data_IF_011246364440
#
_entry.id   IF_011246364440
#
_cell.length_a   1.000
_cell.length_b   1.000
_cell.length_c   1.000
_cell.angle_alpha   90.00
_cell.angle_beta   90.00
_cell.angle_gamma   90.00
#
_symmetry.space_group_name_H-M   'P 1'
#
loop_
_entity.id
_entity.type
_entity.pdbx_description
1 polymer ?
#
# COMPACT_ATOMS: atom_id res chain seq x y z
N UNK A 1 21.55 -0.28 36.24
CA UNK A 1 21.40 0.42 37.75
C UNK A 1 21.84 1.80 37.69
N UNK A 2 20.67 2.36 38.76
CA UNK A 2 20.89 3.93 39.16
C UNK A 2 20.27 4.96 38.56
N UNK A 3 19.11 5.41 39.13
CA UNK A 3 18.19 6.53 39.09
C UNK A 3 18.65 8.07 39.74
N UNK A 4 19.23 8.98 39.53
CA UNK A 4 18.63 10.03 39.93
C UNK A 4 17.71 11.22 40.18
N UNK A 5 17.38 11.24 40.89
CA UNK A 5 15.96 12.52 40.57
C UNK A 5 16.84 13.54 41.17
N UNK A 6 16.38 15.03 40.54
CA UNK A 6 16.44 16.16 41.07
C UNK A 6 15.08 16.76 40.87
N UNK A 7 15.20 17.22 42.15
CA UNK A 7 13.89 18.31 42.62
C UNK A 7 13.79 19.66 42.05
N UNK A 8 13.04 20.33 42.08
CA UNK A 8 12.31 21.84 42.00
C UNK A 8 12.61 22.53 42.64
N UNK A 9 13.37 23.87 42.16
CA UNK A 9 12.75 24.91 42.81
C UNK A 9 12.23 26.50 42.02
N UNK A 10 11.04 26.54 42.81
CA UNK A 10 10.16 27.77 42.38
C UNK A 10 10.89 29.41 42.86
N UNK A 11 11.38 30.14 41.93
CA UNK A 11 11.04 31.38 41.68
C UNK A 11 9.74 32.42 40.97
N UNK A 12 9.19 33.01 41.60
CA UNK A 12 7.68 34.02 41.05
C UNK A 12 8.64 35.69 40.97
N UNK A 13 8.31 36.18 40.39
CA UNK A 13 8.26 37.76 40.63
C UNK A 13 7.72 38.25 39.15
N UNK A 14 6.62 39.02 40.14
CA UNK A 14 5.76 40.32 39.24
C UNK A 14 6.25 41.48 38.56
N UNK A 15 5.57 42.10 37.43
CA UNK A 15 4.86 43.38 37.44
C UNK A 15 4.51 43.59 36.12
N UNK A 16 3.20 43.93 35.49
CA UNK A 16 2.53 44.49 35.15
C UNK A 16 2.93 45.41 34.52
N UNK A 17 2.67 46.07 33.04
CA UNK A 17 2.00 47.23 32.23
C UNK A 17 0.82 47.00 31.38
N UNK A 18 -0.10 47.50 31.30
CA UNK A 18 -1.13 47.61 29.95
C UNK A 18 -0.55 48.66 29.17
N UNK A 19 -0.82 48.35 27.88
CA UNK A 19 -1.16 49.41 26.89
C UNK A 19 -2.63 48.83 25.90
N UNK A 20 -3.33 49.29 25.61
CA UNK A 20 -4.58 48.54 24.47
C UNK A 20 -3.86 48.84 23.57
N UNK A 21 -4.19 48.34 22.49
CA UNK A 21 -4.45 49.04 21.03
C UNK A 21 -5.35 47.94 19.96
N UNK A 22 -6.36 48.69 19.59
CA UNK A 22 -7.56 48.44 19.30
C UNK A 22 -7.04 47.88 17.81
N UNK A 23 -6.90 46.73 17.15
CA UNK A 23 -6.73 45.79 15.68
C UNK A 23 -7.95 44.82 15.40
N UNK A 24 -8.55 45.95 15.10
CA UNK A 24 -9.81 45.07 13.70
C UNK A 24 -9.73 43.97 13.52
N UNK A 25 -9.55 42.58 13.71
CA UNK A 25 -10.07 41.39 13.18
C UNK A 25 -10.62 40.81 12.61
N UNK A 26 -10.74 40.77 10.98
CA UNK A 26 -11.50 40.97 10.26
C UNK A 26 -12.13 38.94 10.55
N UNK A 27 -13.61 38.86 10.64
CA UNK A 27 -13.76 37.74 10.54
C UNK A 27 -14.02 36.80 9.20
N UNK A 28 -12.87 36.17 8.78
CA UNK A 28 -13.13 35.44 7.96
C UNK A 28 -13.56 34.40 8.38
N UNK A 29 -15.16 34.12 8.30
CA UNK A 29 -15.56 32.45 9.14
C UNK A 29 -15.39 31.48 8.01
N UNK A 30 -14.39 30.72 8.51
CA UNK A 30 -14.01 29.47 7.43
C UNK A 30 -15.44 28.83 7.51
N UNK A 31 -16.16 28.43 6.55
CA UNK A 31 -17.40 27.83 6.50
C UNK A 31 -16.80 26.30 6.41
N UNK A 32 -17.68 25.56 7.30
CA UNK A 32 -17.34 24.49 8.05
C UNK A 32 -17.66 23.38 7.27
N UNK A 33 -17.80 22.57 5.67
CA UNK A 33 -18.35 22.08 5.21
C UNK A 33 -19.01 20.92 6.29
N UNK A 34 -20.11 20.66 6.63
CA UNK A 34 -20.91 20.11 7.53
C UNK A 34 -21.26 19.11 6.77
N UNK A 35 -20.97 18.81 6.21
CA UNK A 35 -21.86 17.50 5.37
C UNK A 35 -20.98 16.20 5.45
N UNK A 36 -20.36 16.14 6.08
CA UNK A 36 -19.35 14.55 6.48
C UNK A 36 -19.43 14.11 7.83
N UNK A 37 -20.28 14.10 8.06
CA UNK A 37 -20.33 13.50 9.62
C UNK A 37 -21.21 12.22 9.29
N UNK A 38 -20.36 11.35 9.24
CA UNK A 38 -20.62 9.75 9.45
C UNK A 38 -21.54 9.89 10.71
N UNK A 39 -22.83 9.07 10.42
CA UNK A 39 -23.29 8.79 11.88
C UNK A 39 -22.61 7.66 12.76
N UNK A 40 -22.47 8.25 14.00
CA UNK A 40 -21.53 7.51 14.58
C UNK A 40 -21.81 6.22 14.43
N UNK A 41 -21.04 5.40 14.86
CA UNK A 41 -20.29 4.17 15.11
C UNK A 41 -21.36 2.71 14.30
N UNK A 42 -21.58 2.96 13.30
CA UNK A 42 -21.77 1.71 12.50
C UNK A 42 -20.24 0.68 12.79
N UNK A 43 -20.62 -0.47 13.66
CA UNK A 43 -19.39 -1.87 14.28
C UNK A 43 -19.61 -2.20 12.49
N UNK A 44 -18.00 -2.58 12.05
CA UNK A 44 -18.10 -3.23 10.58
C UNK A 44 -18.94 -4.43 10.90
N UNK A 45 -19.49 -5.04 9.69
CA UNK A 45 -20.14 -6.29 10.24
C UNK A 45 -19.10 -7.16 9.73
N UNK A 46 -19.59 -8.54 10.55
CA UNK A 46 -18.34 -9.56 10.88
C UNK A 46 -18.06 -10.57 9.29
N UNK A 47 -17.15 -10.55 9.02
CA UNK A 47 -16.67 -11.72 7.82
C UNK A 47 -16.93 -12.89 7.92
N UNK A 48 -17.59 -13.11 7.13
CA UNK A 48 -18.38 -14.51 6.68
C UNK A 48 -17.10 -15.81 6.84
N UNK A 49 -17.46 -16.84 7.61
CA UNK A 49 -16.82 -17.78 8.11
C UNK A 49 -15.93 -18.52 7.25
N UNK A 50 -16.90 -18.52 6.07
CA UNK A 50 -16.04 -19.05 4.97
C UNK A 50 -16.15 -18.61 3.47
N UNK A 51 -15.36 -18.81 2.71
CA UNK A 51 -14.69 -18.00 1.70
C UNK A 51 -15.74 -18.34 0.27
N UNK A 52 -16.69 -19.57 0.69
CA UNK A 52 -17.70 -19.80 -0.29
C UNK A 52 -18.90 -18.49 -0.30
N UNK A 53 -18.92 -18.02 1.30
CA UNK A 53 -19.76 -17.11 1.67
C UNK A 53 -19.28 -16.10 1.26
N UNK A 54 -18.26 -15.56 0.74
CA UNK A 54 -17.70 -14.36 0.15
C UNK A 54 -18.83 -13.49 -1.30
N UNK A 55 -18.81 -14.35 -2.24
CA UNK A 55 -19.33 -14.67 -3.14
C UNK A 55 -18.17 -14.25 -4.16
N UNK A 56 -17.36 -14.64 -4.05
CA UNK A 56 -16.39 -14.24 -4.84
C UNK A 56 -16.46 -15.95 -5.94
N UNK A 57 -17.44 -16.99 -5.41
CA UNK A 57 -17.35 -18.02 -6.42
C UNK A 57 -19.17 -18.12 -6.47
N UNK A 58 -19.57 -18.37 -7.76
CA UNK A 58 -20.43 -19.13 -8.00
C UNK A 58 -20.83 -20.52 -7.51
N UNK A 59 -19.40 -21.07 -7.50
CA UNK A 59 -19.57 -22.91 -7.17
C UNK A 59 -17.97 -22.19 -6.92
N UNK A 60 -18.01 -22.78 -5.39
CA UNK A 60 -16.61 -23.27 -5.31
C UNK A 60 -15.83 -24.60 -5.61
N UNK A 61 -16.64 -25.60 -5.25
CA UNK A 61 -16.40 -26.88 -5.88
C UNK A 61 -15.85 -27.05 -7.21
N UNK A 62 -16.67 -26.12 -8.09
CA UNK A 62 -16.21 -26.00 -9.26
C UNK A 62 -15.17 -24.87 -9.92
N UNK A 63 -14.83 -24.59 -8.90
CA UNK A 63 -13.86 -22.70 -9.44
C UNK A 63 -14.66 -22.04 -10.34
N UNK A 64 -15.81 -22.06 -10.23
CA UNK A 64 -16.76 -21.46 -10.51
C UNK A 64 -16.44 -19.61 -10.57
N UNK A 65 -15.97 -18.97 -10.64
CA UNK A 65 -15.74 -17.36 -10.47
C UNK A 65 -17.85 -16.84 -10.82
N UNK A 66 -18.02 -16.04 -9.85
CA UNK A 66 -19.37 -15.41 -9.29
C UNK A 66 -18.90 -14.22 -10.99
N UNK A 67 -20.59 -14.48 -11.84
CA UNK A 67 -19.99 -13.68 -13.26
C UNK A 67 -20.00 -11.86 -13.04
N UNK A 68 -20.26 -11.61 -11.91
CA UNK A 68 -19.50 -9.82 -11.71
C UNK A 68 -18.86 -9.68 -11.11
N UNK A 69 -18.00 -10.86 -10.94
CA UNK A 69 -16.91 -10.39 -10.27
C UNK A 69 -15.58 -10.36 -11.58
N UNK A 70 -14.82 -10.15 -11.74
CA UNK A 70 -13.30 -9.88 -12.69
C UNK A 70 -12.52 -9.44 -12.10
N UNK A 71 -11.45 -10.21 -13.11
CA UNK A 71 -9.75 -10.28 -12.57
C UNK A 71 -9.63 -9.09 -13.01
N UNK A 72 -8.41 -8.93 -12.49
CA UNK A 72 -7.48 -8.01 -12.82
C UNK A 72 -5.79 -8.55 -12.35
N UNK A 73 -4.79 -7.86 -13.37
CA UNK A 73 -3.54 -8.42 -12.72
C UNK A 73 -2.83 -6.45 -12.64
N UNK A 74 -2.36 -6.12 -11.57
CA UNK A 74 -0.92 -5.18 -11.32
C UNK A 74 -0.45 -5.04 -12.51
N UNK A 75 -0.05 -3.62 -13.08
CA UNK A 75 1.25 -3.38 -13.94
C UNK A 75 2.61 -4.13 -13.11
N UNK A 76 2.86 -3.89 -12.15
CA UNK A 76 4.08 -3.93 -11.10
C UNK A 76 3.84 -4.78 -10.02
N UNK A 77 3.90 -6.14 -9.70
CA UNK A 77 3.61 -7.25 -8.67
C UNK A 77 3.93 -6.63 -7.31
N UNK A 78 3.45 -6.86 -6.57
CA UNK A 78 3.93 -7.01 -5.29
C UNK A 78 4.54 -8.21 -4.45
N UNK A 79 5.75 -8.58 -4.29
CA UNK A 79 6.66 -9.73 -3.93
C UNK A 79 6.07 -9.80 -2.87
N UNK A 80 5.54 -11.49 -2.90
CA UNK A 80 5.14 -12.51 -1.65
C UNK A 80 6.26 -13.78 -1.90
N UNK A 81 7.58 -13.82 -1.04
CA UNK A 81 7.73 -15.65 -1.02
C UNK A 81 7.83 -16.27 -2.46
N UNK A 82 7.86 -15.28 -3.42
CA UNK A 82 6.88 -16.72 -4.89
C UNK A 82 6.36 -16.99 -5.15
N UNK A 83 5.28 -16.63 -4.13
CA UNK A 83 3.80 -17.11 -4.29
C UNK A 83 3.22 -16.26 -5.47
N UNK A 84 2.66 -17.08 -6.78
CA UNK A 84 1.74 -16.73 -7.35
C UNK A 84 0.35 -16.59 -7.10
N UNK A 85 -0.04 -15.26 -7.83
CA UNK A 85 -1.18 -14.65 -7.28
C UNK A 85 -2.45 -13.98 -8.26
N UNK A 86 -3.68 -14.96 -7.89
CA UNK A 86 -4.66 -14.17 -8.69
C UNK A 86 -5.43 -13.39 -8.55
N UNK A 87 -5.87 -12.27 -8.87
CA UNK A 87 -6.90 -10.52 -7.94
C UNK A 87 -8.47 -10.67 -8.81
N UNK A 88 -9.05 -10.72 -7.97
CA UNK A 88 -10.66 -10.02 -8.58
C UNK A 88 -10.89 -8.95 -7.98
N UNK A 89 -11.34 -8.93 -8.68
CA UNK A 89 -12.80 -7.22 -8.06
C UNK A 89 -14.21 -7.68 -8.36
N UNK A 90 -14.97 -7.02 -7.59
CA UNK A 90 -16.33 -6.67 -7.68
C UNK A 90 -16.83 -5.08 -7.02
N UNK A 91 -17.17 -4.60 -8.22
CA UNK A 91 -17.61 -3.02 -8.11
C UNK A 91 -19.51 -3.46 -8.20
N UNK A 92 -19.93 -2.75 -6.93
CA UNK A 92 -21.42 -2.66 -7.52
C UNK A 92 -21.74 -2.09 -8.47
N UNK A 93 -22.98 -2.85 -8.85
CA UNK A 93 -23.60 -2.48 -10.41
C UNK A 93 -23.79 -0.72 -10.49
N UNK A 94 -23.46 -0.55 -11.71
CA UNK A 94 -24.09 1.42 -11.53
C UNK A 94 -23.25 1.97 -10.69
N UNK A 95 -21.71 1.87 -10.45
CA UNK A 95 -21.41 2.17 -9.38
C UNK A 95 -20.50 3.17 -10.20
N UNK A 96 -19.56 4.23 -9.74
CA UNK A 96 -18.06 4.52 -10.41
C UNK A 96 -17.14 4.88 -8.52
N UNK A 97 -15.52 4.31 -10.04
CA UNK A 97 -14.78 4.56 -8.65
C UNK A 97 -14.69 6.22 -8.36
N UNK A 98 -14.60 7.15 -7.02
CA UNK A 98 -13.83 8.30 -7.70
C UNK A 98 -12.93 8.63 -7.84
N UNK A 99 -12.27 9.35 -8.68
CA UNK A 99 -10.98 9.11 -9.61
C UNK A 99 -10.92 10.68 -9.76
N UNK A 100 -11.49 11.59 -8.97
CA UNK A 100 -11.20 13.07 -8.79
C UNK A 100 -9.74 13.29 -8.44
N UNK A 101 -9.17 12.70 -7.80
CA UNK A 101 -7.74 12.40 -7.21
C UNK A 101 -7.39 11.42 -8.00
N UNK A 102 -6.48 10.99 -9.43
CA UNK A 102 -6.28 10.32 -9.63
C UNK A 102 -5.18 9.22 -8.97
N UNK A 103 -4.47 9.71 -7.92
CA UNK A 103 -3.19 9.14 -7.78
C UNK A 103 -4.09 8.24 -6.07
N UNK A 104 -5.35 9.18 -5.61
CA UNK A 104 -6.18 8.50 -4.48
C UNK A 104 -7.80 7.86 -4.81
N UNK A 105 -7.83 7.06 -5.67
CA UNK A 105 -8.95 6.64 -5.33
C UNK A 105 -9.92 5.82 -4.49
N UNK A 106 -11.11 6.59 -4.14
CA UNK A 106 -11.98 6.24 -3.57
C UNK A 106 -13.18 5.47 -3.92
N UNK A 107 -13.33 3.99 -3.45
CA UNK A 107 -13.73 2.98 -4.04
C UNK A 107 -15.17 2.74 -4.05
N UNK A 108 -16.36 2.55 -4.41
CA UNK A 108 -17.95 3.22 -4.18
C UNK A 108 -18.21 1.62 -2.89
N UNK A 109 -18.94 2.03 -1.75
CA UNK A 109 -19.79 1.07 -0.66
C UNK A 109 -20.04 0.09 -1.34
N UNK A 110 -19.71 -1.23 -0.78
CA UNK A 110 -19.87 -2.44 -1.45
C UNK A 110 -18.94 -3.38 -2.37
N UNK A 111 -18.14 -2.58 -2.64
CA UNK A 111 -16.85 -3.19 -3.49
C UNK A 111 -16.24 -3.96 -2.89
N UNK A 112 -15.88 -5.52 -2.92
CA UNK A 112 -14.68 -5.86 -2.79
C UNK A 112 -13.65 -6.96 -3.23
N UNK A 113 -12.62 -6.89 -3.00
CA UNK A 113 -10.89 -7.03 -3.86
C UNK A 113 -11.07 -8.71 -2.98
N UNK A 114 -10.47 -9.92 -4.05
CA UNK A 114 -9.67 -10.88 -3.38
C UNK A 114 -8.59 -10.90 -3.81
N UNK A 115 -7.53 -11.74 -3.08
CA UNK A 115 -6.31 -12.12 -3.72
C UNK A 115 -5.75 -13.41 -3.27
N UNK A 116 -5.81 -14.11 -4.02
CA UNK A 116 -5.28 -15.97 -4.01
C UNK A 116 -3.91 -15.99 -4.33
N UNK A 117 -3.43 -16.53 -3.17
CA UNK A 117 -1.70 -17.29 -3.46
C UNK A 117 -1.78 -18.72 -3.90
N UNK A 118 -0.64 -18.80 -4.48
CA UNK A 118 -0.39 -20.31 -4.78
C UNK A 118 0.98 -20.38 -4.68
N UNK A 119 1.17 -21.41 -3.88
CA UNK A 119 2.25 -22.28 -3.60
C UNK A 119 3.03 -23.19 -4.13
N UNK A 120 3.58 -23.67 -5.32
CA UNK A 120 4.15 -24.45 -5.84
C UNK A 120 2.54 -24.68 -6.81
N UNK A 121 1.67 -24.38 -6.88
CA UNK A 121 0.39 -24.31 -7.86
C UNK A 121 -0.51 -24.69 -6.75
N UNK A 122 -0.40 -24.80 -5.73
CA UNK A 122 -1.07 -25.35 -4.77
C UNK A 122 -1.88 -24.04 -4.11
N UNK A 123 -3.21 -23.96 -4.05
CA UNK A 123 -4.58 -23.00 -2.79
C UNK A 123 -3.81 -22.66 -2.13
N UNK A 124 -2.57 -21.50 -1.06
CA UNK A 124 -2.63 -21.82 0.38
C UNK A 124 -3.69 -20.64 0.91
N UNK A 125 -3.60 -19.48 0.63
CA UNK A 125 -4.44 -18.93 1.15
C UNK A 125 -5.55 -17.62 0.15
N UNK A 126 -6.65 -17.24 0.22
CA UNK A 126 -7.16 -16.06 0.22
C UNK A 126 -7.97 -15.20 0.88
N UNK A 127 -7.08 -13.64 0.27
CA UNK A 127 -7.55 -12.63 1.25
C UNK A 127 -8.51 -11.63 0.94
N UNK A 128 -9.57 -11.62 1.36
CA UNK A 128 -10.62 -10.39 1.10
C UNK A 128 -10.64 -8.70 1.30
N UNK A 129 -10.80 -7.83 0.98
CA UNK A 129 -10.68 -6.65 1.26
C UNK A 129 -12.15 -6.30 0.86
N UNK A 130 -13.26 -5.87 1.86
CA UNK A 130 -14.30 -5.34 1.35
C UNK A 130 -14.42 -3.96 2.16
N UNK A 131 -14.61 -2.77 1.08
CA UNK A 131 -15.69 -1.77 1.16
C UNK A 131 -16.97 -1.29 1.96
N UNK A 132 -16.77 -1.59 3.38
CA UNK A 132 -18.47 -1.67 4.12
C UNK A 132 -19.16 -0.47 4.04
N UNK A 133 -18.55 0.26 4.70
CA UNK A 133 -19.23 1.47 4.89
C UNK A 133 -18.69 3.14 3.82
N UNK A 134 -19.55 4.26 4.08
CA UNK A 134 -18.74 5.14 3.50
C UNK A 134 -17.25 6.12 4.04
N UNK A 135 -16.89 6.31 5.20
CA UNK A 135 -15.79 6.48 5.97
C UNK A 135 -14.85 5.78 5.22
N UNK A 136 -13.52 6.97 5.93
CA UNK A 136 -12.40 6.73 5.20
C UNK A 136 -11.67 4.88 4.94
N UNK A 137 -11.69 4.61 6.47
CA UNK A 137 -11.06 3.49 7.12
C UNK A 137 -12.22 2.20 7.75
N UNK A 138 -13.28 2.46 7.06
CA UNK A 138 -14.76 1.44 6.58
C UNK A 138 -14.39 0.30 5.94
N UNK A 139 -13.15 -0.61 6.47
CA UNK A 139 -12.55 -1.79 5.58
C UNK A 139 -12.71 -2.84 6.39
N UNK A 140 -12.81 -3.77 5.88
CA UNK A 140 -12.72 -5.34 6.09
C UNK A 140 -11.87 -5.85 5.65
N UNK A 141 -10.78 -6.73 6.47
CA UNK A 141 -9.91 -7.46 6.00
C UNK A 141 -10.29 -8.86 6.55
N UNK A 142 -9.91 -9.80 5.34
CA UNK A 142 -10.38 -10.99 5.84
C UNK A 142 -9.44 -12.22 5.23
N UNK A 143 -8.63 -12.85 5.92
CA UNK A 143 -7.39 -14.16 5.28
C UNK A 143 -8.36 -14.98 5.54
N UNK A 144 -8.32 -16.19 4.45
CA UNK A 144 -8.99 -17.63 4.57
C UNK A 144 -8.16 -18.87 3.90
N UNK A 145 -7.31 -19.31 5.09
CA UNK A 145 -6.76 -20.47 4.58
C UNK A 145 -7.55 -21.96 3.87
N UNK A 146 -7.05 -22.58 2.67
CA UNK A 146 -7.97 -23.16 2.04
C UNK A 146 -7.55 -24.50 2.68
N UNK A 147 -8.98 -25.09 2.99
CA UNK A 147 -8.70 -26.71 3.87
C UNK A 147 -8.01 -27.46 2.56
N UNK A 148 -7.43 -28.57 3.18
CA UNK A 148 -6.51 -29.64 2.74
C UNK A 148 -7.19 -30.58 1.35
N UNK A 149 -8.51 -30.57 1.24
CA UNK A 149 -9.67 -31.12 0.04
C UNK A 149 -9.39 -29.62 -1.18
N UNK A 150 -9.25 -28.76 -1.03
CA UNK A 150 -9.53 -27.50 -1.52
C UNK A 150 -10.71 -27.18 -2.48
N UNK A 151 -11.52 -27.82 -1.04
CA UNK A 151 -13.13 -27.20 -1.52
C UNK A 151 -13.73 -26.51 -0.92
N UNK A 152 -13.18 -25.51 0.24
CA UNK A 152 -13.59 -24.30 0.56
C UNK A 152 -12.58 -23.69 1.08
N UNK A 153 -12.46 -22.45 1.70
CA UNK A 153 -11.48 -21.79 3.00
C UNK A 153 -11.99 -21.72 4.27
N UNK A 154 -11.08 -21.79 5.64
CA UNK A 154 -11.76 -20.94 6.63
C UNK A 154 -10.91 -19.83 6.92
N UNK A 155 -11.75 -19.01 7.47
CA UNK A 155 -11.38 -17.53 8.00
C UNK A 155 -10.40 -17.76 9.08
N UNK A 156 -9.58 -17.49 9.14
CA UNK A 156 -8.06 -17.37 10.26
C UNK A 156 -7.74 -15.97 10.67
N UNK A 157 -8.68 -15.02 11.66
CA UNK A 157 -8.06 -13.68 12.07
C UNK A 157 -6.77 -13.82 12.69
N UNK A 158 -6.63 -15.08 13.07
CA UNK A 158 -4.92 -15.26 14.03
C UNK A 158 -3.91 -15.09 13.43
N UNK A 159 -3.99 -15.63 11.79
CA UNK A 159 -3.19 -15.78 10.80
C UNK A 159 -2.92 -17.44 11.14
N UNK A 160 -1.82 -18.17 9.94
CA UNK A 160 -1.18 -19.26 10.47
C UNK A 160 0.20 -19.15 9.77
N UNK A 161 1.21 -19.76 10.30
CA UNK A 161 2.39 -19.81 10.35
C UNK A 161 2.42 -21.37 9.23
N UNK A 162 3.39 -20.76 8.37
CA UNK A 162 3.53 -22.25 7.12
C UNK A 162 2.18 -22.86 6.93
N UNK A 163 1.32 -22.13 6.69
CA UNK A 163 -0.06 -22.60 5.87
C UNK A 163 0.30 -23.86 5.01
N UNK A 164 -0.59 -25.04 5.33
CA UNK A 164 -0.61 -25.99 4.75
C UNK A 164 0.85 -26.49 4.03
N UNK A 165 1.63 -26.72 5.35
CA UNK A 165 2.67 -27.16 5.09
C UNK A 165 3.93 -26.37 4.16
N UNK A 166 3.51 -25.38 3.57
CA UNK A 166 4.46 -24.96 2.63
C UNK A 166 5.32 -23.41 3.71
N UNK A 167 5.85 -22.74 2.67
CA UNK A 167 7.14 -21.91 3.37
C UNK A 167 5.71 -20.17 3.39
N UNK A 168 4.75 -20.41 3.28
CA UNK A 168 4.09 -18.90 3.26
C UNK A 168 2.95 -18.91 4.66
N UNK A 169 3.51 -17.78 4.83
CA UNK A 169 2.36 -17.50 6.29
C UNK A 169 1.08 -16.79 5.69
N UNK A 170 0.04 -17.17 6.58
CA UNK A 170 -0.83 -16.39 6.91
C UNK A 170 -1.37 -15.24 7.95
N UNK A 171 -0.72 -14.01 7.69
CA UNK A 171 -0.81 -12.98 9.06
C UNK A 171 -1.95 -13.02 9.38
N UNK A 172 -1.50 -12.69 10.97
CA UNK A 172 -2.61 -12.16 11.50
C UNK A 172 -3.99 -11.03 11.12
N UNK A 173 -4.93 -10.86 11.39
CA UNK A 173 -5.63 -9.64 10.98
C UNK A 173 -5.08 -8.43 11.27
N UNK A 174 -4.16 -8.31 12.14
CA UNK A 174 -4.16 -6.62 13.06
C UNK A 174 -2.86 -7.06 11.94
N UNK A 175 -2.36 -7.32 11.16
CA UNK A 175 -0.78 -7.09 10.63
C UNK A 175 -1.08 -6.15 9.10
N UNK A 176 -2.52 -6.86 8.73
CA UNK A 176 -2.98 -6.16 7.49
C UNK A 176 -2.86 -4.50 7.72
N UNK A 177 -3.03 -3.83 8.45
CA UNK A 177 -2.76 -2.18 8.91
C UNK A 177 -1.56 -1.56 8.30
N UNK A 178 -0.62 -2.89 9.18
CA UNK A 178 1.01 -2.03 8.51
C UNK A 178 1.12 -1.83 7.38
N UNK A 179 0.40 -2.50 6.30
CA UNK A 179 0.61 -2.26 4.71
C UNK A 179 -0.39 -1.60 4.36
N UNK A 180 -1.61 -1.62 4.59
CA UNK A 180 -2.70 -1.37 4.17
C UNK A 180 -3.32 0.18 4.24
N UNK A 181 -3.71 0.68 5.60
CA UNK A 181 -3.73 1.78 6.53
C UNK A 181 -2.79 2.74 5.36
N UNK A 182 -1.39 2.93 5.45
CA UNK A 182 -0.63 3.50 4.94
C UNK A 182 -0.73 3.87 3.28
N UNK A 183 -2.17 3.87 2.98
CA UNK A 183 -2.90 4.42 0.99
C UNK A 183 -4.12 4.17 2.11
N UNK A 184 -4.59 6.38 1.28
CA UNK A 184 -6.00 6.09 1.49
C UNK A 184 -7.18 5.19 0.83
N UNK A 185 -6.60 4.45 -0.38
CA UNK A 185 -7.29 3.33 -0.94
C UNK A 185 -7.15 2.29 -0.02
N UNK A 186 -6.63 2.01 0.71
CA UNK A 186 -6.64 0.62 1.66
C UNK A 186 -6.37 -0.39 0.81
N UNK A 187 -6.22 -0.46 -0.58
CA UNK A 187 -6.04 -1.64 -1.38
C UNK A 187 -4.93 -1.29 -2.28
N UNK A 188 -4.08 -2.29 -2.28
CA UNK A 188 -2.43 -2.53 -2.99
C UNK A 188 -3.37 -3.13 -4.12
N UNK A 189 -2.52 -2.21 -4.94
CA UNK A 189 -2.00 -2.55 -6.94
C UNK A 189 -3.45 -2.76 -7.27
N UNK A 190 -4.46 -1.56 -6.87
CA UNK A 190 -5.69 -1.63 -8.08
C UNK A 190 -5.38 0.08 -7.98
N UNK A 191 -4.90 0.60 -8.29
CA UNK A 191 -4.78 2.06 -8.80
C UNK A 191 -4.41 2.51 -10.00
N UNK A 192 -4.72 3.81 -10.93
CA UNK A 192 -4.80 4.24 -12.21
C UNK A 192 -2.97 3.74 -12.63
N UNK A 193 -1.93 4.08 -12.12
CA UNK A 193 -0.80 3.68 -12.28
C UNK A 193 -0.62 2.33 -12.91
N UNK A 194 -1.22 1.30 -11.61
CA UNK A 194 -1.12 -0.32 -11.41
C UNK A 194 -2.07 -0.98 -12.91
N UNK A 195 -3.07 -0.39 -13.50
CA UNK A 195 -4.00 -0.82 -14.08
C UNK A 195 -3.82 -0.02 -15.73
N UNK A 196 -2.75 1.12 -15.36
CA UNK A 196 -2.61 1.21 -16.87
C UNK A 196 -1.49 0.54 -17.42
N UNK A 197 -2.02 0.21 -18.65
CA UNK A 197 -1.30 -0.73 -19.31
C UNK A 197 -1.19 -2.13 -18.68
N UNK A 198 -1.93 -2.44 -17.77
CA UNK A 198 -1.82 -3.87 -17.48
C UNK A 198 -2.34 -5.21 -18.31
N UNK A 199 -2.13 -6.51 -17.75
CA UNK A 199 -2.85 -7.24 -18.28
C UNK A 199 -4.19 -7.38 -17.39
N UNK A 200 -4.94 -8.40 -17.94
CA UNK A 200 -6.27 -8.86 -17.07
C UNK A 200 -7.62 -8.19 -17.46
N UNK A 201 -8.48 -8.73 -16.83
CA UNK A 201 -10.15 -8.64 -17.92
C UNK A 201 -10.62 -7.01 -17.51
N UNK A 202 -9.63 -6.49 -16.19
CA UNK A 202 -10.38 -5.40 -15.60
C UNK A 202 -8.89 -4.60 -15.66
N UNK A 203 -9.18 -3.46 -16.90
CA UNK A 203 -7.88 -2.43 -16.60
C UNK A 203 -8.66 -0.75 -16.58
N UNK A 204 -7.09 -0.10 -16.53
CA UNK A 204 -8.03 1.65 -16.50
C UNK A 204 -8.78 1.57 -17.38
N UNK A 205 -7.98 1.38 -19.02
CA UNK A 205 -9.02 1.52 -20.20
C UNK A 205 -10.05 1.32 -19.40
N UNK A 206 -10.58 -0.34 -19.26
CA UNK A 206 -11.63 -1.13 -19.66
C UNK A 206 -12.72 -0.13 -18.29
N UNK A 207 -12.23 0.50 -17.26
CA UNK A 207 -12.82 0.96 -16.39
C UNK A 207 -13.24 1.95 -17.21
N UNK A 208 -12.35 2.93 -17.57
CA UNK A 208 -12.74 4.30 -18.17
C UNK A 208 -13.47 4.24 -19.80
N UNK A 209 -13.69 3.19 -20.57
CA UNK A 209 -14.56 2.72 -21.26
C UNK A 209 -16.26 2.09 -21.17
N UNK A 210 -16.08 1.94 -19.56
CA UNK A 210 -17.33 1.11 -19.06
C UNK A 210 -18.19 2.23 -18.54
N UNK A 211 -17.26 3.72 -18.20
CA UNK A 211 -18.12 4.78 -17.41
C UNK A 211 -17.91 4.34 -16.23
N UNK A 212 -16.85 3.71 -15.44
CA UNK A 212 -17.01 3.52 -14.24
C UNK A 212 -15.82 4.27 -13.02
N UNK A 213 -15.69 5.40 -14.17
CA UNK A 213 -14.61 6.31 -13.75
C UNK A 213 -15.41 7.76 -13.16
N UNK A 214 -15.81 8.17 -12.05
CA UNK A 214 -15.81 9.90 -11.74
C UNK A 214 -15.15 10.77 -13.29
N UNK A 215 -13.83 10.28 -13.19
CA UNK A 215 -12.77 11.08 -14.23
C UNK A 215 -11.85 10.13 -15.09
N UNK A 216 -12.31 10.04 -15.94
CA UNK A 216 -11.30 9.37 -16.86
C UNK A 216 -9.79 10.25 -17.24
N UNK A 217 -8.87 9.31 -17.32
CA UNK A 217 -7.04 9.98 -17.74
C UNK A 217 -7.57 10.29 -18.96
N UNK A 218 -6.54 11.83 -19.02
CA UNK A 218 -6.80 12.06 -20.18
C UNK A 218 -5.40 11.68 -21.84
N UNK A 219 -4.90 10.56 -21.08
CA UNK A 219 -4.25 9.62 -21.63
C UNK A 219 -3.88 8.47 -21.15
N UNK A 220 -3.09 7.47 -22.11
CA UNK A 220 -1.95 6.66 -21.49
C UNK A 220 -1.38 7.38 -20.10
N UNK A 221 -1.31 6.64 -19.58
CA UNK A 221 -0.63 6.81 -17.99
C UNK A 221 0.70 5.89 -18.14
N UNK A 222 2.01 6.51 -18.36
CA UNK A 222 3.28 5.79 -18.35
C UNK A 222 4.45 6.26 -17.33
N UNK A 223 5.02 5.22 -16.58
CA UNK A 223 5.98 5.24 -15.72
C UNK A 223 7.41 5.99 -16.60
N UNK A 224 7.40 7.36 -16.08
CA UNK A 224 8.57 8.28 -16.52
C UNK A 224 10.07 6.90 -16.97
N UNK A 225 10.93 7.56 -17.78
CA UNK A 225 12.09 6.50 -18.14
C UNK A 225 12.54 5.97 -19.10
N UNK A 226 13.75 4.86 -19.19
CA UNK A 226 14.09 4.13 -19.94
C UNK A 226 13.60 2.72 -19.12
N UNK A 227 13.67 1.48 -19.78
CA UNK A 227 13.29 0.51 -19.30
C UNK A 227 13.71 0.12 -18.14
N UNK A 228 15.06 -0.06 -17.65
CA UNK A 228 15.75 0.10 -16.29
C UNK A 228 15.40 1.03 -15.23
N UNK A 229 14.79 2.40 -15.65
CA UNK A 229 14.60 3.50 -14.65
C UNK A 229 12.80 2.60 -14.48
N UNK A 230 12.05 2.74 -15.78
CA UNK A 230 10.53 2.32 -15.39
C UNK A 230 10.32 0.63 -14.57
N UNK A 231 11.33 0.07 -14.82
CA UNK A 231 11.67 -1.48 -14.07
C UNK A 231 12.03 -1.09 -12.48
N UNK A 232 12.71 -0.62 -12.22
CA UNK A 232 13.38 -0.24 -10.88
C UNK A 232 12.09 0.73 -10.09
N UNK A 233 11.73 2.07 -11.14
CA UNK A 233 10.18 2.72 -10.18
C UNK A 233 9.57 1.89 -9.80
N UNK A 234 8.58 1.28 -10.75
CA UNK A 234 7.44 0.05 -11.18
C UNK A 234 7.44 -0.74 -9.75
N UNK A 235 8.91 -1.28 -9.50
CA UNK A 235 8.92 -2.12 -8.51
C UNK A 235 9.03 -1.64 -7.32
N UNK A 236 9.33 -0.47 -6.89
CA UNK A 236 9.59 0.77 -5.65
C UNK A 236 8.25 0.81 -5.36
N UNK A 237 7.26 1.28 -6.16
CA UNK A 237 5.96 1.31 -6.22
C UNK A 237 5.46 0.75 -5.79
N UNK A 238 4.92 -0.35 -6.08
CA UNK A 238 4.51 -1.94 -5.66
C UNK A 238 4.99 -2.28 -4.81
N UNK A 239 5.92 -2.65 -3.87
CA UNK A 239 6.61 -2.92 -3.09
C UNK A 239 7.03 -2.24 -1.84
N UNK A 240 7.14 -0.65 -1.88
CA UNK A 240 7.95 0.15 -0.93
C UNK A 240 6.96 1.36 -0.83
N UNK A 241 6.33 1.80 -1.87
CA UNK A 241 5.67 2.90 -2.23
C UNK A 241 4.26 2.59 -0.98
N UNK A 242 3.64 1.84 -0.68
CA UNK A 242 2.87 1.02 -0.41
C UNK A 242 2.46 1.80 1.19
N UNK A 243 4.02 2.07 1.93
CA UNK A 243 4.41 2.38 3.10
C UNK A 243 4.84 3.63 3.19
N UNK A 244 6.55 3.44 1.97
CA UNK A 244 6.91 4.89 1.88
C UNK A 244 6.36 5.96 0.58
N UNK A 245 5.49 6.87 1.53
CA UNK A 245 4.71 7.64 0.43
C UNK A 245 4.34 8.97 1.38
N UNK A 246 4.31 10.14 1.11
CA UNK A 246 3.69 11.17 1.51
C UNK A 246 2.43 11.34 2.21
N UNK A 247 1.73 10.76 2.24
CA UNK A 247 0.37 10.73 2.54
C UNK A 247 0.52 10.03 4.24
N UNK A 248 0.46 8.95 4.16
CA UNK A 248 -0.23 8.61 5.69
C UNK A 248 0.99 7.13 5.96
N UNK A 249 1.71 6.92 5.01
CA UNK A 249 2.83 6.00 5.50
C UNK A 249 3.57 6.55 6.45
N UNK A 250 4.78 5.39 6.22
CA UNK A 250 5.84 5.50 7.47
C UNK A 250 6.40 7.15 7.18
N UNK A 251 6.16 8.15 6.55
CA UNK A 251 6.50 9.28 6.00
C UNK A 251 6.80 10.44 7.34
N UNK A 252 6.27 10.25 8.33
CA UNK A 252 6.61 11.05 9.90
C UNK A 252 7.70 10.31 10.56
N UNK A 253 8.12 9.33 10.30
CA UNK A 253 9.33 7.99 10.77
C UNK A 253 10.51 8.16 10.25
N UNK A 254 10.40 8.24 8.79
CA UNK A 254 11.26 8.28 7.30
C UNK A 254 10.68 8.83 6.23
N UNK A 255 11.08 10.21 6.34
CA UNK A 255 10.84 11.49 4.86
C UNK A 255 10.95 10.76 3.45
N UNK A 256 10.87 9.80 3.09
CA UNK A 256 10.80 9.39 1.69
C UNK A 256 9.60 8.73 1.07
N UNK A 257 9.70 9.17 -0.09
CA UNK A 257 8.53 8.73 -1.08
C UNK A 257 8.79 7.56 -2.04
N UNK A 258 8.46 6.18 -2.24
CA UNK A 258 8.62 5.20 -3.37
C UNK A 258 7.50 5.31 -4.53
N UNK A 259 6.34 5.46 -4.09
CA UNK A 259 4.78 6.10 -4.61
C UNK A 259 5.22 6.82 -5.85
N UNK A 260 5.13 5.73 -6.85
CA UNK A 260 5.09 7.41 -8.06
C UNK A 260 3.70 7.62 -8.50
N UNK A 261 3.64 8.92 -8.72
CA UNK A 261 2.33 9.63 -8.96
C UNK A 261 2.18 9.46 -10.21
N UNK A 262 0.94 10.21 -10.72
CA UNK A 262 0.24 10.34 -12.44
C UNK A 262 0.90 11.77 -12.96
N UNK A 263 1.85 12.50 -11.96
CA UNK A 263 1.95 13.99 -12.34
C UNK A 263 3.35 13.67 -12.86
N UNK A 264 3.96 12.85 -12.46
CA UNK A 264 5.36 12.18 -12.50
C UNK A 264 5.66 12.17 -14.11
N UNK A 265 6.00 13.02 -14.52
CA UNK A 265 6.53 12.99 -15.85
C UNK A 265 7.45 12.90 -16.64
N UNK A 266 9.17 12.96 -15.69
CA UNK A 266 10.12 12.22 -15.48
C UNK A 266 10.65 11.63 -14.50
N UNK A 267 12.15 11.46 -14.69
CA UNK A 267 12.14 10.54 -13.56
C UNK A 267 13.09 11.09 -11.95
N UNK A 268 13.76 12.18 -12.96
CA UNK A 268 13.64 13.46 -11.56
C UNK A 268 12.45 14.09 -10.70
N UNK A 269 11.22 13.62 -11.30
CA UNK A 269 10.17 14.27 -10.89
C UNK A 269 9.82 13.67 -10.17
N UNK A 270 9.97 12.01 -10.23
CA UNK A 270 9.27 10.93 -8.73
C UNK A 270 10.31 11.22 -7.47
N UNK A 271 9.02 10.71 -6.70
CA UNK A 271 9.52 10.93 -5.30
C UNK A 271 10.31 9.97 -4.97
N UNK A 272 10.76 9.11 -5.84
CA UNK A 272 11.78 7.62 -5.72
C UNK A 272 12.75 8.46 -5.87
N UNK A 273 13.05 9.26 -6.84
CA UNK A 273 14.52 10.23 -7.43
C UNK A 273 14.38 11.42 -6.18
N UNK A 274 13.76 12.27 -6.02
CA UNK A 274 13.95 13.12 -5.42
C UNK A 274 14.31 13.22 -3.54
N UNK A 275 14.13 11.94 -3.30
CA UNK A 275 13.50 11.92 -1.86
C UNK A 275 15.04 10.75 -1.52
N UNK A 276 15.59 10.28 -2.34
CA UNK A 276 16.48 9.15 -2.27
C UNK A 276 18.25 9.47 -2.40
N UNK A 277 18.48 9.86 -4.25
CA UNK A 277 19.23 10.01 -4.46
C UNK A 277 19.95 10.84 -3.62
N UNK A 278 21.40 10.61 -3.17
CA UNK A 278 22.51 11.10 -2.53
C UNK A 278 21.87 11.95 -1.08
N UNK A 279 20.52 11.63 -0.53
CA UNK A 279 20.08 11.32 0.61
C UNK A 279 20.72 10.72 2.26
N UNK A 280 21.14 11.19 3.15
CA UNK A 280 21.75 10.34 4.03
C UNK A 280 20.05 9.63 4.86
N UNK A 281 21.14 8.75 4.85
CA UNK A 281 20.21 7.70 6.26
C UNK A 281 19.68 8.70 7.53
N UNK A 282 18.24 8.25 7.13
CA UNK A 282 17.84 8.43 8.93
C UNK A 282 17.60 7.78 9.57
N UNK A 283 18.27 7.16 11.04
CA UNK A 283 18.13 6.06 11.91
C UNK A 283 18.95 4.58 11.55
N UNK A 284 18.38 4.43 10.20
CA UNK A 284 19.43 3.29 9.72
C UNK A 284 21.01 3.79 9.56
N UNK A 285 21.80 2.54 10.11
CA UNK A 285 23.15 3.26 10.00
C UNK A 285 23.74 1.35 10.19
N UNK A 286 24.68 1.57 8.81
CA UNK A 286 25.05 0.29 8.37
C UNK A 286 26.76 1.03 7.71
N UNK A 287 27.89 -0.04 8.24
CA UNK A 287 29.02 0.52 7.95
C UNK A 287 29.39 0.37 6.22
N UNK A 288 29.85 1.67 5.31
CA UNK A 288 29.56 1.66 4.36
C UNK A 288 28.52 2.12 3.51
N UNK A 289 27.30 1.95 4.18
CA UNK A 289 25.68 2.37 3.61
C UNK A 289 25.33 3.73 4.63
N UNK A 290 25.83 5.04 3.97
CA UNK A 290 25.25 6.19 4.49
C UNK A 290 24.25 7.12 3.74
N UNK A 291 23.98 6.73 2.79
CA UNK A 291 23.10 7.27 1.69
C UNK A 291 22.56 6.46 1.19
N UNK A 292 20.62 7.06 1.30
CA UNK A 292 19.47 6.06 1.11
C UNK A 292 20.17 5.11 -0.79
N UNK A 293 20.18 5.96 -1.53
CA UNK A 293 20.85 5.70 -3.05
C UNK A 293 22.02 6.64 -2.75
N UNK A 294 23.13 5.46 -3.42
CA UNK A 294 24.59 5.72 -3.39
C UNK A 294 24.61 6.20 -5.16
N UNK A 295 24.60 7.23 -6.21
CA UNK A 295 25.06 6.85 -7.67
C UNK A 295 25.75 5.99 -7.73
N UNK A 296 25.57 4.89 -8.90
CA UNK A 296 26.60 4.04 -9.39
C UNK A 296 26.96 3.11 -8.73
N UNK A 297 26.35 3.42 -7.39
CA UNK A 297 26.95 2.36 -6.07
C UNK A 297 25.86 1.63 -5.34
N UNK A 298 25.34 0.52 -5.83
CA UNK A 298 23.82 -0.04 -5.33
C UNK A 298 24.86 -1.10 -3.68
N UNK A 299 25.84 -0.76 -3.68
CA UNK A 299 26.34 -1.49 -2.28
C UNK A 299 26.47 -0.94 -1.17
N UNK A 300 26.82 0.74 -2.00
CA UNK A 300 26.85 1.87 -0.74
C UNK A 300 25.42 2.13 -0.80
N UNK A 301 24.23 1.28 -1.25
CA UNK A 301 22.93 2.21 -1.17
C UNK A 301 22.16 1.74 0.13
N UNK A 302 21.63 2.01 0.84
CA UNK A 302 20.88 1.47 2.12
C UNK A 302 19.72 1.12 1.54
N UNK A 303 18.51 1.16 0.28
CA UNK A 303 17.34 0.71 -0.28
C UNK A 303 17.72 -0.67 -0.69
N UNK A 304 18.70 -0.97 -1.22
CA UNK A 304 19.31 -1.97 -1.59
C UNK A 304 20.03 -2.98 -0.62
N UNK A 305 20.42 -2.41 0.61
CA UNK A 305 21.23 -3.33 0.78
C UNK A 305 19.67 -3.79 1.78
N UNK A 306 19.59 -3.10 2.29
CA UNK A 306 17.39 -3.70 3.07
C UNK A 306 16.65 -4.49 2.50
N UNK A 307 16.47 -4.14 1.50
CA UNK A 307 16.00 -5.32 0.26
C UNK A 307 16.49 -6.31 0.04
N UNK A 308 17.68 -6.96 0.56
CA UNK A 308 18.85 -7.89 0.36
C UNK A 308 18.65 -8.71 1.57
N UNK A 309 18.79 -8.35 2.61
CA UNK A 309 18.44 -9.09 3.95
C UNK A 309 17.31 -9.45 4.20
N UNK A 310 17.30 -10.54 5.24
CA UNK A 310 16.11 -10.98 5.76
C UNK A 310 16.32 -11.61 6.98
N UNK A 311 15.60 -11.79 7.91
CA UNK A 311 15.26 -11.91 9.26
C UNK A 311 16.52 -11.17 10.34
N UNK A 312 16.47 -10.35 9.49
CA UNK A 312 17.21 -9.37 10.46
C UNK A 312 16.52 -7.74 10.70
N UNK A 313 16.41 -6.99 12.07
CA UNK A 313 15.82 -5.92 12.19
C UNK A 313 15.63 -4.80 11.07
N UNK A 314 16.94 -5.34 9.92
CA UNK A 314 17.18 -4.01 9.04
C UNK A 314 16.27 -4.21 7.83
N UNK A 315 15.49 -5.59 7.94
CA UNK A 315 15.20 -5.79 6.28
C UNK A 315 13.93 -4.98 5.64
N UNK A 316 13.93 -5.00 4.73
CA UNK A 316 12.44 -4.32 3.92
C UNK A 316 12.29 -4.93 2.80
N UNK A 317 11.02 -5.16 2.82
CA UNK A 317 9.41 -4.87 3.94
C UNK A 317 10.41 -5.49 5.58
N UNK A 318 9.71 -5.28 6.50
CA UNK A 318 9.88 -5.81 7.69
C UNK A 318 9.03 -7.14 7.95
N UNK A 319 7.76 -6.85 7.18
CA UNK A 319 6.69 -8.12 7.55
C UNK A 319 6.41 -8.71 6.24
N UNK A 320 5.74 -9.63 6.18
CA UNK A 320 5.09 -10.22 4.92
C UNK A 320 6.06 -11.24 3.85
N UNK A 321 7.42 -10.65 4.07
CA UNK A 321 8.31 -11.65 3.16
C UNK A 321 9.21 -12.31 3.98
N UNK A 322 10.05 -13.60 4.11
CA UNK A 322 10.66 -14.64 4.27
C UNK A 322 12.24 -14.64 3.18
N UNK A 323 11.99 -14.27 1.81
CA UNK A 323 13.18 -14.36 0.90
C UNK A 323 12.97 -13.45 0.37
N UNK A 324 14.10 -12.80 -0.20
CA UNK A 324 14.53 -11.60 -1.09
C UNK A 324 14.21 -11.87 -2.46
N UNK A 325 13.50 -10.93 -2.98
CA UNK A 325 13.59 -10.98 -4.55
C UNK A 325 14.62 -10.40 -5.29
N UNK A 326 14.94 -11.58 -5.95
CA UNK A 326 16.32 -12.15 -6.77
C UNK A 326 15.99 -10.81 -7.72
N UNK A 327 14.74 -10.77 -8.76
CA UNK A 327 14.47 -9.86 -9.65
C UNK A 327 14.41 -8.86 -9.70
N UNK A 328 13.76 -7.92 -8.54
CA UNK A 328 13.42 -6.85 -7.61
C UNK A 328 14.81 -6.04 -7.50
N UNK A 329 15.45 -7.11 -6.96
CA UNK A 329 16.95 -6.57 -6.35
C UNK A 329 17.83 -6.46 -7.48
N UNK A 330 18.00 -7.49 -8.73
CA UNK A 330 18.52 -6.76 -9.96
C UNK A 330 17.84 -5.58 -10.51
N UNK A 331 16.34 -5.50 -10.65
CA UNK A 331 16.15 -4.23 -11.03
C UNK A 331 16.78 -3.21 -10.56
N UNK A 332 16.27 -3.16 -8.85
CA UNK A 332 17.17 -1.43 -8.48
C UNK A 332 18.39 -1.46 -8.90
N UNK A 333 19.48 -2.94 -8.34
CA UNK A 333 20.58 -2.55 -8.71
C UNK A 333 20.93 -2.17 -10.08
N UNK A 334 20.34 -2.21 -11.03
CA UNK A 334 20.83 -2.29 -12.53
C UNK A 334 20.23 -0.05 -12.34
N UNK A 335 19.28 -0.09 -11.96
CA UNK A 335 18.79 1.49 -12.24
C UNK A 335 20.14 2.13 -11.47
N UNK A 336 19.88 2.28 -9.82
CA UNK A 336 21.40 3.04 -8.72
C UNK A 336 22.52 2.47 -10.05
N UNK A 337 23.25 1.62 -10.69
CA UNK A 337 24.30 1.67 -11.21
C UNK A 337 24.47 2.23 -12.66
N UNK A 338 22.86 2.55 -13.24
CA UNK A 338 22.92 3.59 -14.48
C UNK A 338 23.02 5.00 -13.38
N UNK A 339 22.93 5.51 -12.70
CA UNK A 339 22.72 6.83 -11.47
C UNK A 339 24.03 7.11 -12.48
N UNK A 340 24.48 8.29 -12.61
CA UNK A 340 25.84 9.22 -12.83
C UNK A 340 25.89 8.93 -11.17
N UNK A 341 27.82 9.29 -10.79
CA UNK A 341 28.44 9.47 -9.41
C UNK A 341 28.01 11.16 -9.02
#
# INVERSE_FOLDING_TARGET
CVALACTSTSAQETADATVEDAAQASSDALVADASDAAPPDAAAPPSPSKLSATGLFADIDAGAIASDVVSFEPRYALWSDDASKTRWVRLPANSEIDTTNMDHWSLPVGTRLWKEFRVNGVRVETRMIERWGPGRNDFIYAPYRWNSTLTDADYVPAGVPNANGTTHDIPPLGACDGCHSGLREHVLGFSAIQLSQSSGAMTLETLASQGRLTAAPSGVLDVPGNATERAALGYLHANCGNCHNADDGVSFVTPFSMRLLVSDATVAQTGAYKTTINVITDGFKHPGVDLRVAPGDAGASAVYYRMAVRGLPDQMPPVATKVADPIGQLSVKAWISSLPP
#
